data_IF_252737288600
#
_entry.id   IF_252737288600
#
_cell.length_a   1.000
_cell.length_b   1.000
_cell.length_c   1.000
_cell.angle_alpha   90.00
_cell.angle_beta   90.00
_cell.angle_gamma   90.00
#
_symmetry.space_group_name_H-M   'P 1'
#
loop_
_entity.id
_entity.type
_entity.pdbx_description
1 polymer ?
#
# COMPACT_ATOMS: atom_id res chain seq x y z
N UNK A 1 7.02 58.19 4.45
CA UNK A 1 7.34 56.87 4.97
C UNK A 1 7.54 56.57 6.50
N UNK A 2 6.53 55.33 6.58
CA UNK A 2 6.35 54.58 7.77
C UNK A 2 4.58 54.32 7.46
N UNK A 3 4.45 52.97 7.87
CA UNK A 3 3.20 52.33 7.75
C UNK A 3 3.50 51.30 8.20
N UNK A 4 4.20 50.53 8.80
CA UNK A 4 3.57 49.84 10.54
C UNK A 4 2.50 48.79 10.10
N UNK A 5 3.18 47.27 9.92
CA UNK A 5 3.00 46.94 10.93
C UNK A 5 1.42 45.82 10.72
N UNK A 6 2.16 44.62 10.38
CA UNK A 6 0.98 43.44 9.38
C UNK A 6 1.15 42.69 11.08
N UNK A 7 -0.07 42.98 12.02
CA UNK A 7 -0.50 42.29 12.97
C UNK A 7 -0.12 40.92 13.28
N UNK A 8 1.05 40.32 13.80
CA UNK A 8 1.16 38.45 13.73
C UNK A 8 0.48 38.09 14.29
N UNK A 9 -0.71 38.65 15.23
CA UNK A 9 -1.33 38.08 16.06
C UNK A 9 -2.70 37.53 15.16
N UNK A 10 -3.27 38.95 14.18
CA UNK A 10 -4.02 38.23 13.28
C UNK A 10 -3.65 37.33 12.23
N UNK A 11 -2.60 36.73 12.14
CA UNK A 11 -2.11 35.27 11.43
C UNK A 11 -2.65 33.80 12.63
N UNK A 12 -2.36 34.33 13.29
CA UNK A 12 -2.17 32.91 14.62
C UNK A 12 -4.50 32.79 15.08
N UNK A 13 -5.02 33.91 14.83
CA UNK A 13 -6.39 33.68 14.89
C UNK A 13 -6.97 32.50 13.43
N UNK A 14 -6.67 32.55 12.40
CA UNK A 14 -6.79 32.13 11.10
C UNK A 14 -6.53 30.27 11.11
N UNK A 15 -6.00 30.14 12.25
CA UNK A 15 -5.97 28.52 12.57
C UNK A 15 -6.40 27.44 13.48
N UNK A 16 -7.70 28.67 14.18
CA UNK A 16 -8.04 27.93 14.88
C UNK A 16 -9.67 27.72 14.09
N UNK A 17 -9.63 27.73 13.19
CA UNK A 17 -11.17 27.76 12.47
C UNK A 17 -11.30 26.16 11.99
N UNK A 18 -9.87 25.68 11.32
CA UNK A 18 -9.79 24.35 10.85
C UNK A 18 -10.17 22.86 11.48
N UNK A 19 -10.08 23.29 12.90
CA UNK A 19 -10.57 21.92 13.75
C UNK A 19 -12.12 21.44 14.38
N UNK A 20 -12.98 22.99 13.65
CA UNK A 20 -14.62 22.45 13.71
C UNK A 20 -15.19 21.52 13.12
N UNK A 21 -14.54 21.22 11.56
CA UNK A 21 -15.64 20.34 10.76
C UNK A 21 -14.89 19.52 10.31
N UNK A 22 -15.42 18.08 11.52
CA UNK A 22 -15.40 16.66 10.90
C UNK A 22 -15.79 16.13 12.48
N UNK A 23 -17.47 16.05 12.74
CA UNK A 23 -18.70 15.46 11.85
C UNK A 23 -18.09 13.74 12.33
N UNK A 24 -18.94 13.87 13.41
CA UNK A 24 -19.88 12.10 13.66
C UNK A 24 -19.77 10.85 12.62
N UNK A 25 -18.57 10.42 13.06
CA UNK A 25 -18.13 8.68 12.52
C UNK A 25 -18.25 7.96 14.07
N UNK A 26 -19.62 7.62 14.37
CA UNK A 26 -19.18 6.50 15.30
C UNK A 26 -18.73 5.46 14.66
N UNK A 27 -17.83 5.24 15.64
CA UNK A 27 -16.67 3.52 15.27
C UNK A 27 -16.74 2.95 16.29
N UNK A 28 -17.80 2.16 16.93
CA UNK A 28 -18.15 1.32 17.52
C UNK A 28 -16.53 -0.15 17.12
N UNK A 29 -15.63 -0.11 17.81
CA UNK A 29 -13.92 -0.38 17.33
C UNK A 29 -14.46 -1.61 18.49
N UNK A 30 -15.76 -2.57 18.14
CA UNK A 30 -15.51 -4.19 18.51
C UNK A 30 -14.16 -4.62 18.34
N UNK A 31 -13.12 -4.79 19.23
CA UNK A 31 -11.90 -5.54 18.84
C UNK A 31 -12.35 -6.95 17.99
N UNK A 32 -12.35 -6.97 16.97
CA UNK A 32 -12.44 -8.34 15.95
C UNK A 32 -10.88 -8.39 16.33
N UNK A 33 -9.93 -9.54 16.55
CA UNK A 33 -8.85 -10.28 16.51
C UNK A 33 -8.83 -10.56 14.72
N UNK A 34 -8.62 -9.09 14.04
CA UNK A 34 -8.75 -9.12 12.65
C UNK A 34 -7.10 -9.87 12.26
N UNK A 35 -7.29 -11.35 12.48
CA UNK A 35 -5.85 -12.55 11.34
C UNK A 35 -6.19 -11.07 10.00
N UNK A 36 -4.84 -10.97 9.62
CA UNK A 36 -4.83 -10.33 8.33
C UNK A 36 -5.18 -10.83 7.36
N UNK A 37 -5.88 -10.96 7.35
CA UNK A 37 -7.11 -11.56 5.86
C UNK A 37 -6.45 -10.35 4.74
N UNK A 38 -5.55 -9.66 4.30
CA UNK A 38 -5.29 -9.00 3.12
C UNK A 38 -6.36 -9.39 1.84
N UNK A 39 -7.11 -8.27 1.45
CA UNK A 39 -7.95 -8.31 0.69
C UNK A 39 -7.58 -9.36 -0.78
N UNK A 40 -8.15 -10.27 -1.12
CA UNK A 40 -7.67 -10.99 -1.97
C UNK A 40 -7.92 -10.29 -3.08
N UNK A 41 -7.37 -9.88 -4.19
CA UNK A 41 -7.37 -8.83 -5.49
C UNK A 41 -7.58 -9.87 -6.70
N UNK A 42 -7.90 -9.18 -7.90
CA UNK A 42 -7.42 -10.01 -9.23
C UNK A 42 -5.70 -9.78 -9.62
N UNK A 43 -5.74 -10.96 -10.35
CA UNK A 43 -4.10 -10.66 -10.98
C UNK A 43 -3.65 -9.37 -11.06
N UNK A 44 -4.58 -8.56 -12.45
CA UNK A 44 -4.08 -7.32 -12.90
C UNK A 44 -4.06 -6.08 -11.33
N UNK A 45 -5.13 -6.11 -10.69
CA UNK A 45 -5.07 -5.66 -9.36
C UNK A 45 -3.79 -5.62 -8.68
N UNK A 46 -3.21 -6.99 -8.87
CA UNK A 46 -1.72 -7.15 -7.94
C UNK A 46 -0.46 -6.65 -9.00
N UNK A 47 -0.25 -6.93 -9.64
CA UNK A 47 0.70 -6.67 -11.16
C UNK A 47 0.70 -5.18 -11.13
N UNK A 48 -0.12 -4.58 -11.71
CA UNK A 48 -0.17 -3.07 -12.54
C UNK A 48 0.68 -2.37 -11.13
N UNK A 49 -0.20 -1.98 -9.86
CA UNK A 49 0.50 -1.48 -9.26
C UNK A 49 2.28 -1.69 -8.86
N UNK A 50 2.83 -3.05 -9.08
CA UNK A 50 3.87 -3.20 -8.69
C UNK A 50 5.44 -2.96 -10.02
N UNK A 51 4.95 -3.24 -11.05
CA UNK A 51 5.99 -3.37 -12.53
C UNK A 51 6.65 -1.40 -12.39
N UNK A 52 7.66 -1.78 -12.13
CA UNK A 52 8.94 -0.85 -12.06
C UNK A 52 8.98 -0.36 -10.33
N UNK A 53 8.56 -0.68 -9.46
CA UNK A 53 8.67 -0.36 -8.40
C UNK A 53 9.72 -1.11 -7.80
N UNK A 54 10.67 -0.13 -7.06
CA UNK A 54 11.27 -0.70 -5.97
C UNK A 54 11.16 -1.61 -4.65
N UNK A 55 12.07 -2.21 -4.33
CA UNK A 55 11.77 -3.28 -3.08
C UNK A 55 10.83 -2.39 -2.04
N UNK A 56 11.15 -1.36 -1.93
CA UNK A 56 10.71 -0.75 -0.43
C UNK A 56 8.71 -0.09 -1.18
N UNK A 57 9.01 0.46 -1.88
CA UNK A 57 7.77 0.73 -2.82
C UNK A 57 6.62 -0.98 -2.78
N UNK A 58 7.57 -1.71 -3.30
CA UNK A 58 6.51 -2.92 -3.23
C UNK A 58 5.95 -3.78 -1.91
N UNK A 59 6.90 -3.11 -0.69
CA UNK A 59 6.36 -4.05 0.68
C UNK A 59 5.34 -2.49 1.01
N UNK A 60 5.56 -1.22 0.50
CA UNK A 60 4.62 -0.45 0.99
C UNK A 60 3.05 -0.96 0.24
N UNK A 61 2.68 -1.64 -0.99
CA UNK A 61 2.09 -1.65 -1.89
C UNK A 61 1.40 -2.95 -1.16
N UNK A 62 2.43 -4.16 -1.44
CA UNK A 62 1.67 -5.34 -1.41
C UNK A 62 2.03 -5.74 0.19
N UNK A 63 2.93 -5.53 0.63
CA UNK A 63 3.12 -5.89 2.49
C UNK A 63 4.42 -6.45 2.47
N UNK A 64 4.58 -7.57 3.55
CA UNK A 64 5.82 -8.18 3.59
C UNK A 64 5.76 -9.60 2.73
N UNK A 65 7.10 -10.43 1.89
CA UNK A 65 6.97 -11.35 1.26
C UNK A 65 6.22 -12.60 2.13
N UNK A 66 5.79 -13.51 1.46
CA UNK A 66 5.78 -15.04 2.18
C UNK A 66 7.46 -15.63 2.55
N UNK A 67 8.18 -15.41 1.10
CA UNK A 67 8.95 -16.10 0.60
C UNK A 67 10.01 -15.27 -0.37
N UNK A 68 11.47 -15.11 -0.22
CA UNK A 68 11.96 -14.21 -1.25
C UNK A 68 13.68 -15.11 -1.34
N UNK A 69 13.74 -15.27 -2.66
CA UNK A 69 14.54 -16.52 -3.45
C UNK A 69 16.05 -15.31 -4.53
N UNK A 70 16.90 -15.82 -4.43
CA UNK A 70 17.98 -15.07 -5.13
C UNK A 70 18.20 -16.45 -6.52
N UNK A 71 18.06 -16.12 -7.66
CA UNK A 71 18.98 -17.04 -8.12
C UNK A 71 19.33 -16.38 -9.62
N UNK A 72 20.73 -16.29 -9.57
CA UNK A 72 21.60 -15.93 -10.80
C UNK A 72 21.33 -14.60 -10.45
N UNK A 73 21.71 -13.86 -9.41
CA UNK A 73 21.64 -12.25 -9.10
C UNK A 73 20.24 -11.87 -9.68
N UNK A 74 19.13 -12.50 -9.85
CA UNK A 74 17.80 -11.98 -10.02
C UNK A 74 16.89 -12.05 -8.33
N UNK A 75 16.04 -11.63 -7.95
CA UNK A 75 15.06 -11.87 -6.89
C UNK A 75 14.18 -12.21 -7.03
N UNK A 76 13.72 -13.16 -6.74
CA UNK A 76 11.97 -13.63 -6.38
C UNK A 76 11.34 -13.22 -5.33
N UNK A 77 10.33 -12.40 -5.05
CA UNK A 77 9.54 -12.85 -3.85
C UNK A 77 8.18 -13.47 -4.83
N UNK A 78 7.82 -14.55 -3.15
CA UNK A 78 6.40 -14.62 -3.29
C UNK A 78 5.53 -14.26 -2.36
N UNK A 79 4.35 -14.12 -3.10
CA UNK A 79 3.31 -13.64 -2.10
C UNK A 79 2.17 -15.03 -2.20
N UNK A 80 1.48 -15.19 -1.32
CA UNK A 80 0.68 -16.94 -1.39
C UNK A 80 -0.81 -16.25 -0.59
N UNK A 81 -1.88 -16.95 -1.35
CA UNK A 81 -2.88 -16.40 -1.36
C UNK A 81 -3.36 -14.69 -1.24
N UNK A 82 -2.68 -14.18 -1.91
CA UNK A 82 -2.78 -12.79 -2.10
C UNK A 82 -4.02 -11.96 -3.22
N UNK A 83 -3.32 -13.36 -4.38
CA UNK A 83 -4.21 -13.23 -6.15
C UNK A 83 -5.21 -13.82 -5.69
N UNK A 84 -6.43 -13.79 -6.37
CA UNK A 84 -7.40 -14.85 -6.09
C UNK A 84 -7.47 -15.10 -8.06
N UNK A 85 -7.84 -16.53 -8.64
CA UNK A 85 -8.31 -16.55 -9.85
C UNK A 85 -9.46 -16.79 -9.96
N UNK A 86 -10.55 -15.27 -11.25
CA UNK A 86 -12.09 -15.54 -11.09
C UNK A 86 -12.08 -16.61 -12.09
N UNK A 87 -11.64 -17.59 -12.68
CA UNK A 87 -12.05 -18.52 -13.42
C UNK A 87 -11.98 -19.64 -12.39
N UNK A 88 -11.46 -20.15 -11.97
CA UNK A 88 -11.60 -21.14 -10.66
C UNK A 88 -11.77 -21.18 -9.23
N UNK A 89 -12.36 -19.87 -8.99
CA UNK A 89 -12.58 -19.97 -7.63
C UNK A 89 -10.88 -20.09 -6.40
N UNK A 90 -10.43 -19.78 -7.01
CA UNK A 90 -9.25 -20.11 -6.03
C UNK A 90 -7.84 -19.27 -5.62
N UNK A 91 -7.51 -18.91 -4.41
CA UNK A 91 -6.86 -18.20 -4.21
C UNK A 91 -5.32 -19.02 -5.03
N UNK A 92 -4.30 -17.69 -5.33
CA UNK A 92 -2.92 -18.26 -6.02
C UNK A 92 -1.88 -17.80 -5.13
N UNK A 93 -0.76 -18.41 -5.94
CA UNK A 93 0.67 -17.82 -5.79
C UNK A 93 1.22 -16.65 -6.87
N UNK A 94 1.59 -15.15 -6.04
CA UNK A 94 1.85 -14.24 -6.98
C UNK A 94 3.54 -14.66 -6.63
N UNK A 95 4.50 -14.25 -7.75
CA UNK A 95 6.00 -14.37 -7.63
C UNK A 95 6.15 -12.99 -8.52
N UNK A 96 6.73 -11.97 -7.69
CA UNK A 96 7.30 -10.93 -7.80
C UNK A 96 8.62 -10.92 -8.52
N UNK A 97 9.40 -10.69 -9.66
CA UNK A 97 10.49 -10.60 -10.23
C UNK A 97 10.96 -9.54 -10.46
N UNK A 98 12.08 -9.61 -9.85
CA UNK A 98 13.08 -8.05 -9.71
C UNK A 98 13.99 -8.11 -10.56
N UNK A 99 14.57 -7.54 -11.59
CA UNK A 99 15.62 -7.02 -12.29
C UNK A 99 16.40 -5.97 -11.93
N UNK A 100 17.45 -5.87 -11.39
CA UNK A 100 17.92 -5.41 -10.82
C UNK A 100 17.48 -4.27 -9.01
N UNK A 101 16.93 -3.48 -8.88
CA UNK A 101 16.28 -3.26 -7.71
C UNK A 101 14.86 -3.15 -7.79
N UNK A 102 14.71 -3.13 -9.29
CA UNK A 102 12.97 -2.66 -9.82
C UNK A 102 12.05 -3.85 -10.29
N UNK A 103 10.97 -4.14 -10.01
CA UNK A 103 10.00 -5.34 -10.27
C UNK A 103 10.12 -5.07 -11.97
N UNK A 104 10.59 -6.11 -12.73
CA UNK A 104 10.49 -6.52 -14.06
C UNK A 104 8.86 -7.42 -14.34
N UNK A 105 8.40 -8.16 -13.35
CA UNK A 105 7.74 -8.56 -13.97
C UNK A 105 6.96 -9.57 -12.29
N UNK A 106 5.66 -9.71 -12.80
CA UNK A 106 5.06 -10.51 -12.19
C UNK A 106 4.15 -12.09 -12.43
N UNK A 107 4.77 -13.27 -12.01
CA UNK A 107 4.18 -14.41 -12.48
C UNK A 107 3.14 -14.83 -11.18
N UNK A 108 1.71 -15.51 -11.85
CA UNK A 108 1.05 -16.02 -11.17
C UNK A 108 0.98 -17.69 -11.42
N UNK A 109 1.04 -18.15 -10.14
CA UNK A 109 1.15 -19.86 -10.34
C UNK A 109 -0.66 -20.15 -9.94
N UNK A 110 -0.86 -21.61 -9.90
CA UNK A 110 -2.41 -21.89 -9.53
C UNK A 110 -1.81 -23.41 -8.44
#
# INVERSE_FOLDING_TARGET
MQATGINVWAVMVLCAIFLGIGLLIGVNIKGNNAGHTQPTVTRDEFAAPLIGKTYEEVLSIAGRPDATTTVSGTDYWRYMGRTYNPITGKAETARVVFEGIRVSDVLFSD
#
